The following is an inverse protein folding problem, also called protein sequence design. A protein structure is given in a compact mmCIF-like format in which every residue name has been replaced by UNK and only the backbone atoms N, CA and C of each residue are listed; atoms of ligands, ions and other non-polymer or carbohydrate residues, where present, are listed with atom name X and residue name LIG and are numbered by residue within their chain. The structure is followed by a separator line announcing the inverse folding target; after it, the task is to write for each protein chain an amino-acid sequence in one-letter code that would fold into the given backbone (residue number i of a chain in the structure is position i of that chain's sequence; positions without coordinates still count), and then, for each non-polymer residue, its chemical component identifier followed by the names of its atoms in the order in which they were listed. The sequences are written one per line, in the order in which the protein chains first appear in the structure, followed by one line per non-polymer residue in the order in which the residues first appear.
data_IF_049992830980
#
_entry.id   IF_049992830980
#
_cell.length_a   1.000
_cell.length_b   1.000
_cell.length_c   1.000
_cell.angle_alpha   90.00
_cell.angle_beta   90.00
_cell.angle_gamma   90.00
#
_symmetry.space_group_name_H-M   'P 1'
#
loop_
_entity.id
_entity.type
_entity.pdbx_description
1 polymer ?
#
# COMPACT_ATOMS: atom_id res chain seq x y z
N UNK A 1 -15.92 -1.36 -10.55
CA UNK A 1 -15.93 -1.86 -11.68
C UNK A 1 -15.85 -3.26 -11.02
N UNK A 2 -15.23 -3.72 -10.00
CA UNK A 2 -16.13 -5.15 -9.63
C UNK A 2 -17.64 -5.62 -9.78
N UNK A 3 -18.52 -4.52 -9.33
CA UNK A 3 -20.38 -4.82 -9.61
C UNK A 3 -20.43 -4.78 -10.89
N UNK A 4 -19.54 -3.86 -11.55
CA UNK A 4 -20.15 -3.77 -13.32
C UNK A 4 -19.70 -5.45 -13.57
N UNK A 5 -18.46 -5.99 -13.38
CA UNK A 5 -18.51 -7.45 -13.87
C UNK A 5 -19.42 -8.62 -13.60
N UNK A 6 -20.13 -8.00 -12.38
CA UNK A 6 -21.16 -9.36 -11.84
C UNK A 6 -22.55 -8.67 -12.71
N UNK A 7 -23.16 -7.73 -12.78
CA UNK A 7 -24.16 -7.74 -13.33
C UNK A 7 -24.57 -8.22 -15.03
N UNK A 8 -23.37 -8.63 -15.76
CA UNK A 8 -23.56 -9.05 -17.19
C UNK A 8 -23.98 -7.89 -18.40
N UNK A 9 -24.50 -6.83 -17.80
CA UNK A 9 -25.38 -6.21 -18.74
C UNK A 9 -24.49 -5.88 -20.27
N UNK A 10 -25.51 -4.99 -20.76
CA UNK A 10 -24.78 -4.70 -22.01
C UNK A 10 -23.71 -3.79 -22.41
N UNK A 11 -23.90 -2.83 -20.88
CA UNK A 11 -23.08 -1.65 -21.15
C UNK A 11 -21.80 -1.94 -20.06
N UNK A 12 -21.85 -3.33 -19.43
CA UNK A 12 -20.64 -3.09 -18.58
C UNK A 12 -19.04 -3.35 -19.46
N UNK A 13 -18.93 -3.94 -20.12
CA UNK A 13 -17.91 -4.17 -21.04
C UNK A 13 -17.38 -2.74 -21.91
N UNK A 14 -18.21 -1.67 -22.38
CA UNK A 14 -17.94 -0.66 -22.87
C UNK A 14 -17.22 0.44 -21.00
N UNK A 15 -17.92 0.42 -20.14
CA UNK A 15 -17.52 0.80 -18.87
C UNK A 15 -16.35 0.74 -18.26
N UNK A 16 -16.18 -1.21 -18.13
CA UNK A 16 -14.75 -1.51 -17.65
C UNK A 16 -13.83 -1.79 -18.78
N UNK A 17 -13.69 -1.29 -20.03
CA UNK A 17 -13.31 -0.80 -21.32
C UNK A 17 -12.66 0.85 -20.89
N UNK A 18 -13.46 1.81 -20.63
CA UNK A 18 -12.91 2.72 -19.87
C UNK A 18 -12.04 3.03 -19.50
N UNK A 19 -12.61 2.08 -17.71
CA UNK A 19 -11.73 1.96 -16.37
C UNK A 19 -10.64 1.58 -16.90
N UNK A 20 -10.16 0.91 -17.64
CA UNK A 20 -8.80 0.33 -18.09
C UNK A 20 -7.93 1.62 -18.20
N UNK A 21 -8.24 2.55 -18.63
CA UNK A 21 -7.27 4.09 -18.82
C UNK A 21 -7.23 5.03 -17.73
N UNK A 22 -7.90 4.01 -16.70
CA UNK A 22 -7.89 5.29 -14.84
C UNK A 22 -6.07 4.96 -14.70
N UNK A 23 -5.48 6.30 -13.77
CA UNK A 23 -4.41 6.41 -13.52
C UNK A 23 -3.89 5.24 -11.91
N UNK A 24 -5.53 4.52 -11.28
CA UNK A 24 -5.09 3.84 -10.12
C UNK A 24 -5.12 2.45 -10.29
N UNK A 25 -3.61 1.88 -9.91
CA UNK A 25 -3.48 0.51 -11.01
C UNK A 25 -4.36 -0.42 -10.18
N UNK A 26 -5.40 -0.49 -9.04
CA UNK A 26 -6.55 -1.19 -8.31
C UNK A 26 -8.03 -0.80 -9.10
N UNK A 27 -8.17 -0.23 -9.92
CA UNK A 27 -9.18 0.02 -11.06
C UNK A 27 -8.70 -0.61 -12.43
N UNK A 28 -7.70 -0.60 -12.60
CA UNK A 28 -7.12 -1.28 -14.20
C UNK A 28 -7.35 -2.35 -13.63
N UNK A 29 -6.97 -3.11 -12.31
CA UNK A 29 -6.68 -4.51 -12.38
C UNK A 29 -8.21 -5.10 -12.15
N UNK A 30 -8.92 -4.61 -11.04
CA UNK A 30 -10.25 -4.83 -11.21
C UNK A 30 -11.04 -4.87 -13.02
N UNK A 31 -10.73 -3.58 -13.20
CA UNK A 31 -11.71 -3.84 -14.18
C UNK A 31 -11.42 -5.05 -15.57
N UNK A 32 -9.48 -5.02 -15.67
CA UNK A 32 -9.24 -6.34 -16.20
C UNK A 32 -9.41 -7.59 -15.96
N UNK A 33 -9.98 -7.82 -14.64
CA UNK A 33 -10.40 -9.38 -14.26
C UNK A 33 -11.92 -9.38 -14.64
N UNK A 34 -12.86 -8.39 -14.27
CA UNK A 34 -14.09 -8.60 -14.63
C UNK A 34 -14.15 -8.56 -16.24
N UNK A 35 -12.97 -8.15 -16.92
CA UNK A 35 -13.33 -8.39 -18.36
C UNK A 35 -13.07 -9.91 -18.99
N UNK A 36 -11.80 -10.52 -18.14
CA UNK A 36 -12.21 -11.79 -18.30
C UNK A 36 -12.79 -12.67 -17.81
N UNK A 37 -13.90 -12.55 -16.54
CA UNK A 37 -14.93 -13.23 -15.93
C UNK A 37 -15.97 -12.81 -16.97
N UNK A 38 -16.17 -12.12 -17.78
CA UNK A 38 -17.39 -11.83 -19.16
C UNK A 38 -17.05 -12.41 -20.37
N UNK A 39 -15.50 -13.06 -20.00
CA UNK A 39 -15.61 -13.60 -21.29
C UNK A 39 -14.97 -12.84 -22.83
N UNK A 40 -15.35 -11.33 -22.49
CA UNK A 40 -14.96 -10.34 -23.76
C UNK A 40 -13.94 -10.19 -24.51
N UNK A 41 -13.65 -11.11 -25.25
CA UNK A 41 -12.34 -11.07 -26.21
C UNK A 41 -12.45 -10.18 -26.93
N UNK A 42 -13.40 -9.50 -27.07
CA UNK A 42 -13.09 -7.66 -27.78
C UNK A 42 -12.77 -6.77 -27.27
N UNK A 43 -12.66 -7.04 -25.89
CA UNK A 43 -11.40 -6.40 -24.75
C UNK A 43 -10.45 -6.38 -24.98
N UNK A 44 -9.81 -7.24 -25.61
CA UNK A 44 -8.44 -7.61 -25.90
C UNK A 44 -7.24 -6.17 -26.46
N UNK A 45 -7.72 -5.50 -27.46
CA UNK A 45 -6.73 -4.89 -28.09
C UNK A 45 -7.10 -3.16 -26.84
N UNK A 46 -7.61 -3.06 -26.01
CA UNK A 46 -7.80 -2.17 -25.12
C UNK A 46 -7.01 -2.72 -23.97
N UNK A 47 -6.70 -3.86 -23.40
CA UNK A 47 -6.39 -4.52 -22.23
C UNK A 47 -4.52 -4.43 -23.18
N UNK A 48 -4.06 -4.36 -24.16
CA UNK A 48 -3.05 -4.54 -24.50
C UNK A 48 -2.79 -3.32 -24.75
N UNK A 49 -3.41 -2.15 -24.80
CA UNK A 49 -3.16 -0.70 -24.46
C UNK A 49 -2.82 -0.48 -23.43
N UNK A 50 -3.82 -0.66 -22.34
CA UNK A 50 -3.73 -0.51 -21.12
C UNK A 50 -2.26 -1.41 -20.83
N UNK A 51 -1.67 -2.33 -20.96
CA UNK A 51 -0.48 -2.56 -20.52
C UNK A 51 0.42 -2.03 -20.83
N UNK A 52 0.64 -1.78 -22.08
CA UNK A 52 1.59 -0.52 -22.79
C UNK A 52 1.98 0.34 -21.77
N UNK A 53 0.33 1.06 -21.57
CA UNK A 53 0.31 2.81 -19.88
C UNK A 53 1.34 2.17 -18.97
N UNK A 54 0.70 1.09 -18.31
CA UNK A 54 1.38 0.49 -16.77
C UNK A 54 2.28 -0.20 -16.64
N UNK A 55 3.22 -0.52 -17.93
CA UNK A 55 4.17 -1.01 -18.21
C UNK A 55 5.60 -0.92 -17.56
N UNK A 56 5.40 0.66 -16.76
CA UNK A 56 6.54 0.89 -16.28
C UNK A 56 5.96 1.17 -14.56
N UNK A 57 5.18 0.57 -14.28
CA UNK A 57 4.11 0.81 -12.81
C UNK A 57 4.78 -0.93 -12.50
N UNK A 58 5.11 -1.20 -11.32
CA UNK A 58 5.27 -2.67 -10.55
C UNK A 58 3.88 -3.07 -9.97
N UNK A 59 2.88 -2.58 -10.34
CA UNK A 59 1.68 -2.73 -9.82
C UNK A 59 1.00 -3.64 -9.85
N UNK A 60 0.12 -4.05 -9.51
CA UNK A 60 -1.28 -5.08 -9.56
C UNK A 60 -1.85 -4.73 -10.66
N UNK A 61 -1.88 -3.94 -11.87
CA UNK A 61 -2.35 -3.64 -12.63
C UNK A 61 -1.73 -4.46 -13.69
N UNK A 62 -0.49 -4.43 -13.94
CA UNK A 62 0.55 -5.40 -14.73
C UNK A 62 -0.32 -6.70 -14.60
N UNK A 63 0.31 -7.55 -13.42
CA UNK A 63 -0.30 -8.94 -13.12
C UNK A 63 -1.64 -8.94 -14.25
N UNK A 64 -2.75 -8.26 -13.59
CA UNK A 64 -3.87 -8.53 -13.95
C UNK A 64 -4.20 -8.50 -15.33
N UNK A 65 -3.45 -7.27 -16.10
CA UNK A 65 -3.68 -7.35 -17.49
C UNK A 65 -3.45 -8.60 -18.13
N UNK A 66 -2.28 -9.40 -17.77
CA UNK A 66 -1.45 -10.27 -18.34
C UNK A 66 -2.52 -11.54 -17.96
N UNK A 67 -2.65 -11.42 -16.53
CA UNK A 67 -4.12 -12.70 -16.47
C UNK A 67 -5.22 -12.67 -17.62
N UNK A 68 -5.88 -11.79 -17.44
CA UNK A 68 -6.87 -11.34 -18.51
C UNK A 68 -6.92 -11.67 -19.90
N UNK A 69 -5.52 -11.07 -20.29
CA UNK A 69 -5.06 -11.34 -21.74
C UNK A 69 -4.47 -13.27 -21.79
N UNK A 70 -4.26 -13.80 -21.15
CA UNK A 70 -3.87 -14.94 -20.83
C UNK A 70 -5.57 -15.89 -20.95
N UNK A 71 -6.33 -15.61 -20.55
CA UNK A 71 -7.89 -15.68 -20.36
C UNK A 71 -8.48 -15.11 -21.51
N UNK A 72 -8.61 -14.60 -22.11
CA UNK A 72 -9.06 -14.10 -23.35
C UNK A 72 -8.64 -14.19 -24.63
N UNK A 73 -6.84 -14.29 -25.00
CA UNK A 73 -6.34 -14.53 -26.26
C UNK A 73 -5.48 -15.40 -26.36
N UNK A 74 -5.42 -16.28 -24.95
CA UNK A 74 -4.18 -17.32 -24.34
C UNK A 74 -2.73 -16.92 -24.28
N UNK A 75 -2.77 -17.90 -23.22
CA UNK A 75 -1.24 -17.80 -23.14
C UNK A 75 -0.16 -17.33 -23.61
N UNK A 76 0.37 -18.01 -24.48
CA UNK A 76 1.50 -17.49 -25.53
C UNK A 76 1.47 -16.16 -25.81
N UNK A 77 0.01 -15.50 -26.17
CA UNK A 77 0.09 -14.07 -26.33
C UNK A 77 0.32 -13.24 -25.29
N UNK A 78 -0.30 -13.72 -23.66
CA UNK A 78 0.48 -12.93 -22.88
C UNK A 78 1.85 -13.19 -22.67
N UNK A 79 2.14 -13.79 -22.74
CA UNK A 79 3.97 -14.42 -22.43
C UNK A 79 4.33 -13.46 -23.36
N UNK A 80 4.17 -13.19 -24.90
CA UNK A 80 4.70 -12.38 -25.68
C UNK A 80 4.61 -10.88 -25.13
N UNK A 81 3.54 -10.57 -24.87
CA UNK A 81 3.32 -9.23 -24.54
C UNK A 81 4.06 -8.77 -23.56
N UNK A 82 4.26 -9.78 -22.50
CA UNK A 82 4.61 -9.61 -21.19
C UNK A 82 6.33 -9.47 -21.48
N UNK A 83 7.23 -10.07 -22.12
CA UNK A 83 8.09 -9.93 -22.55
C UNK A 83 8.35 -8.55 -23.17
N UNK A 84 7.37 -8.24 -24.25
CA UNK A 84 7.65 -7.01 -24.81
C UNK A 84 7.47 -5.76 -23.99
N UNK A 85 6.74 -5.72 -22.46
CA UNK A 85 6.65 -5.01 -21.50
C UNK A 85 6.86 -5.44 -20.64
N UNK A 86 8.33 -5.55 -20.05
CA UNK A 86 9.05 -5.95 -18.72
C UNK A 86 8.55 -5.43 -17.84
N UNK A 87 8.18 -6.11 -17.07
CA UNK A 87 8.03 -5.65 -15.53
C UNK A 87 9.17 -4.79 -14.97
N UNK A 88 9.36 -3.46 -14.44
CA UNK A 88 10.61 -2.44 -13.95
C UNK A 88 11.21 -3.65 -13.39
N UNK A 89 12.52 -3.66 -13.74
CA UNK A 89 13.58 -4.65 -12.95
C UNK A 89 13.65 -4.63 -11.41
N UNK A 90 13.18 -5.52 -11.11
CA UNK A 90 13.53 -5.72 -9.69
C UNK A 90 14.36 -5.25 -9.18
N UNK A 91 14.58 -4.21 -8.14
CA UNK A 91 15.51 -3.26 -7.33
C UNK A 91 16.47 -4.19 -7.41
N UNK A 92 17.33 -4.54 -7.50
CA UNK A 92 18.36 -5.98 -7.20
C UNK A 92 19.39 -4.99 -5.83
N UNK A 93 18.56 -5.02 -5.12
CA UNK A 93 18.91 -4.14 -3.66
C UNK A 93 20.26 -5.20 -3.29
N UNK A 94 21.54 -5.05 -4.09
CA UNK A 94 22.78 -5.59 -3.49
C UNK A 94 22.95 -4.97 -2.96
N UNK A 95 22.65 -3.67 -2.31
CA UNK A 95 23.22 -2.63 -1.30
C UNK A 95 23.28 -3.60 0.35
N UNK A 96 24.16 -4.07 0.67
CA UNK A 96 24.65 -4.07 2.06
C UNK A 96 24.38 -3.25 3.02
N UNK A 97 24.30 -2.21 3.15
CA UNK A 97 23.54 -0.77 3.85
C UNK A 97 21.98 -1.43 3.75
N UNK A 98 21.30 -2.42 2.81
CA UNK A 98 19.97 -2.81 3.17
C UNK A 98 19.81 -3.50 3.99
N UNK A 99 20.98 -4.76 4.15
CA UNK A 99 20.87 -5.65 5.40
C UNK A 99 21.53 -4.96 6.78
N UNK A 100 22.00 -3.73 7.02
CA UNK A 100 22.32 -3.16 7.96
C UNK A 100 21.12 -3.29 9.18
N UNK A 101 21.26 -2.92 10.33
CA UNK A 101 20.41 -2.57 11.19
C UNK A 101 19.75 -1.30 10.80
N UNK A 102 18.94 -0.93 11.19
CA UNK A 102 18.28 0.85 11.03
C UNK A 102 19.11 1.36 12.20
N UNK A 103 19.68 2.37 11.91
CA UNK A 103 20.15 3.53 12.42
C UNK A 103 19.52 4.06 13.02
N UNK A 104 18.48 4.15 13.77
CA UNK A 104 17.22 5.00 14.59
C UNK A 104 16.61 3.70 15.77
N UNK A 105 16.14 4.35 16.86
CA UNK A 105 16.04 4.02 18.16
C UNK A 105 14.05 3.93 17.87
N UNK A 106 13.78 5.31 17.55
CA UNK A 106 12.53 5.93 17.57
C UNK A 106 12.13 6.69 16.35
N UNK A 107 10.65 7.31 16.68
CA UNK A 107 10.60 8.68 15.94
C UNK A 107 9.86 9.37 16.98
N UNK A 108 9.46 11.18 16.47
CA UNK A 108 8.66 11.96 17.07
C UNK A 108 7.48 12.07 16.09
N UNK A 109 6.80 11.42 16.09
CA UNK A 109 5.14 12.46 15.49
C UNK A 109 4.79 13.78 15.95
N UNK A 110 5.32 15.06 15.19
CA UNK A 110 4.42 16.03 15.66
C UNK A 110 3.05 16.63 14.70
N UNK A 111 2.35 16.62 15.32
CA UNK A 111 0.48 16.87 14.76
C UNK A 111 0.08 18.08 15.89
N UNK A 112 -1.00 18.25 14.61
CA UNK A 112 -1.88 19.25 14.98
C UNK A 112 -2.54 19.27 16.44
N UNK A 113 -2.16 17.93 16.90
CA UNK A 113 -2.84 17.58 18.49
C UNK A 113 -1.91 17.70 19.73
N UNK A 114 -0.51 17.53 19.16
CA UNK A 114 0.42 17.24 20.14
C UNK A 114 1.40 16.28 19.21
N UNK A 115 2.76 16.22 20.32
CA UNK A 115 3.90 15.00 19.77
C UNK A 115 3.15 13.70 20.24
N UNK A 116 3.87 12.69 19.44
CA UNK A 116 3.67 11.29 19.81
C UNK A 116 4.73 10.43 19.09
N UNK A 117 5.56 10.16 20.44
CA UNK A 117 6.85 9.45 20.20
C UNK A 117 6.80 7.89 20.30
N UNK A 118 7.12 7.54 19.28
CA UNK A 118 7.40 5.94 19.29
C UNK A 118 8.51 5.57 19.50
N UNK A 119 9.19 3.93 19.66
CA UNK A 119 9.91 3.00 19.61
C UNK A 119 10.01 2.38 18.57
N UNK A 120 11.12 1.77 17.85
CA UNK A 120 10.91 1.00 17.00
C UNK A 120 11.11 -0.28 17.22
N UNK A 121 10.40 -1.30 16.40
CA UNK A 121 10.89 -2.49 17.05
C UNK A 121 11.98 -3.28 15.88
N UNK A 122 13.23 -2.63 15.93
CA UNK A 122 14.20 -2.83 15.12
C UNK A 122 14.78 -4.52 14.67
N UNK A 123 14.39 -5.47 15.48
CA UNK A 123 14.71 -6.93 15.17
C UNK A 123 13.75 -7.25 15.15
N UNK A 124 12.38 -6.84 15.02
CA UNK A 124 11.41 -7.10 14.50
C UNK A 124 10.69 -7.26 13.41
N UNK A 125 11.20 -5.91 13.10
CA UNK A 125 10.80 -5.47 11.38
C UNK A 125 11.37 -4.75 10.76
N UNK A 126 13.14 -5.25 10.57
CA UNK A 126 14.01 -3.85 10.19
C UNK A 126 13.80 -3.09 8.85
N UNK A 127 13.28 -4.33 8.01
CA UNK A 127 13.22 -3.47 6.62
C UNK A 127 12.03 -2.37 6.74
N UNK A 128 11.11 -2.69 7.27
CA UNK A 128 9.68 -1.80 7.95
C UNK A 128 10.17 -0.54 8.28
N UNK A 129 11.16 -0.84 9.53
CA UNK A 129 11.80 -0.11 9.91
C UNK A 129 12.45 1.12 8.88
N UNK A 130 13.37 0.88 8.07
CA UNK A 130 13.99 1.14 7.31
C UNK A 130 13.23 2.07 6.28
N UNK A 131 12.59 1.78 5.41
CA UNK A 131 11.27 2.01 4.72
C UNK A 131 10.69 3.54 5.27
N UNK A 132 10.47 3.35 6.52
CA UNK A 132 9.82 4.60 7.51
C UNK A 132 10.78 5.56 7.66
N UNK A 133 11.55 4.91 8.30
CA UNK A 133 13.24 6.43 8.09
C UNK A 133 13.00 6.87 6.92
N UNK A 134 13.38 6.14 5.91
CA UNK A 134 13.92 6.50 4.62
C UNK A 134 12.70 7.66 4.08
N UNK A 135 11.39 7.48 4.45
CA UNK A 135 10.18 8.56 4.27
C UNK A 135 10.49 9.73 4.77
N UNK A 136 10.40 9.66 6.19
CA UNK A 136 10.48 10.64 6.95
C UNK A 136 11.93 11.36 6.84
N UNK A 137 12.59 10.86 6.47
CA UNK A 137 13.77 11.59 6.27
C UNK A 137 13.94 12.91 5.41
N UNK A 138 12.79 12.21 4.03
CA UNK A 138 12.93 12.94 2.67
C UNK A 138 11.49 14.03 3.16
N UNK A 139 10.63 14.04 4.65
CA UNK A 139 9.78 14.60 4.87
C UNK A 139 8.50 14.30 4.00
N UNK A 140 8.64 13.03 3.60
CA UNK A 140 7.11 12.78 3.06
C UNK A 140 6.16 12.67 3.38
N UNK A 141 5.89 12.43 5.22
CA UNK A 141 4.90 12.49 5.86
C UNK A 141 4.43 14.19 6.20
N UNK A 142 5.22 15.19 5.80
CA UNK A 142 4.90 16.28 6.36
C UNK A 142 3.77 17.05 5.83
N UNK A 143 3.14 17.20 6.45
CA UNK A 143 1.27 17.97 6.18
C UNK A 143 0.32 16.79 5.59
N UNK A 144 0.73 15.82 5.55
CA UNK A 144 0.00 14.47 5.21
C UNK A 144 -1.37 14.43 6.47
N UNK A 145 -2.48 14.61 5.52
CA UNK A 145 -3.93 14.19 6.28
C UNK A 145 -4.03 12.74 7.13
N UNK A 146 -4.76 13.32 8.56
CA UNK A 146 -4.85 11.60 8.92
C UNK A 146 -6.36 11.45 8.29
N UNK A 147 -6.56 10.52 6.88
CA UNK A 147 -6.92 10.61 5.81
C UNK A 147 -8.59 8.82 6.93
N UNK A 148 -7.83 8.50 8.09
CA UNK A 148 -8.85 7.69 8.62
C UNK A 148 -8.61 7.41 10.17
N UNK A 149 -9.56 7.58 10.78
CA UNK A 149 -9.28 7.21 12.11
C UNK A 149 -11.16 6.85 13.08
N UNK A 150 -11.07 5.21 13.51
CA UNK A 150 -11.61 4.25 13.94
C UNK A 150 -11.92 4.41 15.54
N UNK A 151 -12.77 4.70 16.06
CA UNK A 151 -12.73 5.12 17.78
C UNK A 151 -12.89 3.73 17.90
N UNK A 152 -11.70 3.56 19.19
CA UNK A 152 -11.11 2.36 19.62
C UNK A 152 -10.90 0.90 18.64
N UNK A 153 -10.35 1.29 17.76
CA UNK A 153 -9.81 0.31 16.81
C UNK A 153 -8.89 1.51 16.29
N UNK A 154 -8.53 2.36 15.44
CA UNK A 154 -6.86 2.86 15.00
C UNK A 154 -7.28 4.38 14.10
N UNK A 155 -5.68 4.97 14.11
CA UNK A 155 -5.76 5.98 13.87
C UNK A 155 -5.07 5.61 12.32
N UNK A 156 -5.02 6.15 11.43
CA UNK A 156 -4.64 5.47 9.86
C UNK A 156 -4.25 6.68 9.28
N UNK A 157 -2.86 6.77 8.85
CA UNK A 157 -2.06 7.81 7.92
C UNK A 157 -1.16 7.16 6.95
N UNK A 158 -0.22 8.10 6.24
CA UNK A 158 1.23 7.89 5.54
C UNK A 158 0.39 7.96 3.88
N UNK A 159 -0.50 8.58 3.71
CA UNK A 159 -1.10 8.29 2.39
C UNK A 159 -1.32 9.93 1.68
N UNK A 160 -0.60 9.89 0.86
CA UNK A 160 -0.37 11.56 0.50
C UNK A 160 -1.78 11.82 -1.13
N UNK A 161 -2.59 10.74 -1.17
CA UNK A 161 -3.70 10.96 -1.42
C UNK A 161 -4.53 11.09 -0.75
N UNK A 162 -5.04 10.99 0.27
CA UNK A 162 -6.12 11.03 1.15
C UNK A 162 -6.87 10.21 1.74
N UNK A 163 -7.03 9.19 0.23
CA UNK A 163 -7.89 8.11 -0.49
C UNK A 163 -7.95 7.16 0.52
N UNK A 164 -6.50 6.41 0.91
CA UNK A 164 -6.25 5.56 1.25
C UNK A 164 -5.64 3.89 0.62
N UNK A 165 -5.79 4.45 -0.92
CA UNK A 165 -4.96 3.81 -1.87
C UNK A 165 -3.54 4.44 -2.45
N UNK A 166 -3.31 5.77 -1.92
CA UNK A 166 -2.32 6.49 -2.03
C UNK A 166 -0.56 5.58 -1.25
N UNK A 167 0.11 5.78 -2.16
CA UNK A 167 1.81 5.27 -1.57
C UNK A 167 3.23 5.34 -1.87
N UNK A 168 4.32 5.24 -1.82
CA UNK A 168 5.51 6.03 -2.21
C UNK A 168 5.58 5.76 -3.22
N UNK A 169 5.12 4.72 -4.62
CA UNK A 169 5.60 4.18 -5.41
C UNK A 169 6.02 3.29 -5.43
N UNK A 170 6.32 2.05 -4.29
CA UNK A 170 7.06 0.99 -4.07
C UNK A 170 6.01 0.41 -3.11
N UNK A 171 6.46 -1.44 -3.11
CA UNK A 171 5.98 -1.30 -1.73
C UNK A 171 7.07 -2.62 -0.93
N UNK A 172 6.78 -3.02 -0.22
CA UNK A 172 7.17 -4.08 1.18
C UNK A 172 7.16 -4.70 1.21
N UNK A 173 7.89 -6.35 1.47
CA UNK A 173 7.63 -7.40 2.09
C UNK A 173 7.21 -7.34 3.66
N UNK A 174 6.08 -8.03 3.81
CA UNK A 174 5.46 -8.06 5.16
C UNK A 174 6.51 -8.89 6.16
N UNK A 175 6.82 -8.42 7.35
CA UNK A 175 7.69 -8.68 8.51
C UNK A 175 6.78 -9.38 9.56
N UNK A 176 6.01 -10.22 9.07
CA UNK A 176 4.88 -10.57 10.33
C UNK A 176 5.65 -11.52 11.47
N UNK A 177 5.37 -10.94 12.55
CA UNK A 177 6.23 -11.17 13.91
C UNK A 177 5.29 -11.61 14.96
N UNK A 178 5.81 -11.88 16.33
CA UNK A 178 4.96 -12.67 17.29
C UNK A 178 4.39 -11.46 18.20
N UNK A 179 4.99 -10.13 17.62
CA UNK A 179 4.36 -8.78 19.26
C UNK A 179 2.83 -8.68 18.96
N UNK A 180 2.10 -8.24 19.83
CA UNK A 180 0.97 -8.52 20.11
C UNK A 180 -0.01 -6.41 19.73
N UNK A 181 -1.05 -6.22 19.29
CA UNK A 181 -1.87 -5.19 18.67
C UNK A 181 -1.81 -5.12 19.92
N UNK A 182 -1.52 -4.38 21.33
CA UNK A 182 -2.20 -3.76 22.35
C UNK A 182 -2.36 -2.52 22.04
N UNK A 183 -2.73 -1.55 23.16
CA UNK A 183 -2.97 0.13 22.85
C UNK A 183 -1.62 0.68 22.35
N UNK A 184 -1.57 1.69 21.82
CA UNK A 184 -0.25 2.19 21.05
C UNK A 184 0.54 1.65 20.35
N UNK A 185 0.10 0.26 19.68
CA UNK A 185 1.04 -0.53 18.29
C UNK A 185 0.90 -0.32 17.24
N UNK A 186 1.94 0.27 16.50
CA UNK A 186 1.79 0.76 15.35
C UNK A 186 2.18 -0.39 14.59
N UNK A 187 1.53 -0.22 13.42
CA UNK A 187 1.39 -1.58 12.24
C UNK A 187 1.90 -0.95 10.68
N UNK A 188 2.13 -1.79 9.63
CA UNK A 188 2.15 -0.93 8.54
C UNK A 188 0.47 -1.53 8.18
N UNK A 189 0.33 -0.92 7.22
CA UNK A 189 -1.22 -0.60 6.80
C UNK A 189 -0.96 -1.70 5.35
N UNK A 190 -1.49 -2.82 4.65
CA UNK A 190 -1.80 -3.65 3.78
C UNK A 190 -2.89 -4.17 2.90
N UNK A 191 -2.94 -3.57 1.92
CA UNK A 191 -3.96 -4.29 1.20
C UNK A 191 -3.95 -5.70 0.57
N UNK A 192 -3.46 -7.03 1.41
CA UNK A 192 -2.77 -7.98 1.42
C UNK A 192 -1.50 -8.30 1.38
N UNK A 193 -0.92 -9.58 1.50
CA UNK A 193 0.34 -10.16 1.67
C UNK A 193 1.21 -8.93 0.19
N UNK A 194 2.71 -8.52 1.38
CA UNK A 194 3.72 -7.80 0.32
C UNK A 194 3.17 -6.71 -0.35
N UNK A 195 2.40 -5.94 0.59
CA UNK A 195 1.71 -4.61 -0.50
C UNK A 195 2.00 -3.61 0.45
N UNK A 196 2.68 -3.97 1.74
CA UNK A 196 3.11 -2.53 2.68
C UNK A 196 3.65 -1.97 1.93
N UNK A 197 3.73 -0.29 2.25
CA UNK A 197 4.23 1.28 1.73
C UNK A 197 4.70 2.49 2.39
N UNK A 198 3.80 3.06 2.76
CA UNK A 198 4.32 4.30 3.51
C UNK A 198 2.89 4.64 4.58
N UNK A 199 1.72 3.82 4.57
CA UNK A 199 0.75 3.59 5.37
C UNK A 199 1.08 2.97 6.46
N UNK A 200 0.63 3.54 7.57
CA UNK A 200 1.18 3.13 8.93
C UNK A 200 -0.15 3.57 9.63
N UNK A 201 -0.80 2.43 11.08
CA UNK A 201 -1.61 2.45 11.88
C UNK A 201 -1.26 2.86 13.16
N UNK A 202 -1.83 3.40 14.08
CA UNK A 202 -1.54 3.11 15.50
C UNK A 202 -2.99 2.61 16.32
N UNK A 203 -2.66 1.66 17.32
CA UNK A 203 -4.26 0.83 17.77
C UNK A 203 -4.32 2.21 18.85
N UNK A 204 -6.43 2.49 19.17
CA UNK A 204 -6.60 3.07 20.18
C UNK A 204 -6.48 2.22 21.70
N UNK A 205 -6.55 0.71 21.38
CA UNK A 205 -6.94 -0.20 21.97
C UNK A 205 -6.54 -1.35 21.81
N UNK A 206 -5.96 -2.91 22.25
CA UNK A 206 -6.08 -4.04 21.84
C UNK A 206 -6.67 -4.85 20.79
N UNK A 207 -6.21 -5.25 19.64
CA UNK A 207 -6.42 -5.49 18.86
C UNK A 207 -6.12 -6.86 17.96
N UNK A 208 -6.45 -8.15 18.85
CA UNK A 208 -5.91 -9.13 18.68
C UNK A 208 -6.07 -10.08 17.36
N UNK A 209 -7.18 -9.38 16.39
CA UNK A 209 -7.26 -9.96 15.44
C UNK A 209 -6.35 -9.70 14.36
N UNK A 210 -5.83 -8.43 14.62
CA UNK A 210 -4.49 -8.22 13.63
C UNK A 210 -3.32 -9.05 13.89
N UNK A 211 -3.01 -9.54 15.15
CA UNK A 211 -1.74 -10.25 15.58
C UNK A 211 -0.99 -11.32 14.09
N UNK A 212 -0.29 -11.36 14.37
CA UNK A 212 0.34 -12.37 12.21
C UNK A 212 0.22 -11.82 11.50
N UNK A 213 -0.90 -11.10 11.11
CA UNK A 213 -1.33 -10.59 10.11
C UNK A 213 -1.08 -9.22 9.34
N UNK A 214 -0.68 -8.21 10.76
CA UNK A 214 0.11 -6.95 9.56
C UNK A 214 1.36 -6.95 10.86
N UNK A 215 2.31 -6.23 10.01
CA UNK A 215 3.75 -5.81 10.47
C UNK A 215 3.52 -5.01 11.73
N UNK A 216 4.02 -5.42 12.87
CA UNK A 216 4.37 -4.38 13.82
C UNK A 216 5.85 -4.11 13.81
N UNK A 217 6.08 -2.38 13.59
CA UNK A 217 6.82 -2.20 13.80
C UNK A 217 7.71 -0.97 14.87
N UNK A 218 6.86 -0.55 15.61
CA UNK A 218 6.87 0.44 16.49
C UNK A 218 6.00 0.54 17.62
N UNK A 219 5.92 0.83 18.77
CA UNK A 219 4.88 1.30 19.25
C UNK A 219 5.08 2.91 20.24
N UNK A 220 3.94 3.06 20.95
CA UNK A 220 3.82 4.65 21.46
C UNK A 220 4.61 4.53 22.34
N UNK A 221 5.25 5.66 22.65
CA UNK A 221 5.55 5.22 24.16
C UNK A 221 5.55 6.72 24.94
N UNK A 222 5.40 7.73 24.43
CA UNK A 222 4.69 8.80 24.86
C UNK A 222 3.09 9.36 23.91
N UNK A 223 2.54 10.15 24.50
CA UNK A 223 1.65 10.50 23.79
C UNK A 223 0.38 10.15 22.80
N UNK A 224 0.09 8.84 23.98
CA UNK A 224 -1.19 8.20 24.09
C UNK A 224 -2.42 8.61 23.46
N UNK A 225 -2.53 9.71 24.46
CA UNK A 225 -3.42 10.85 25.18
C UNK A 225 -3.86 11.71 23.77
N UNK A 226 -2.58 11.75 23.24
CA UNK A 226 -2.63 12.69 21.69
C UNK A 226 -3.52 12.04 20.71
N UNK A 227 -2.76 10.52 20.61
CA UNK A 227 -3.62 9.41 19.56
C UNK A 227 -4.93 9.71 19.96
N UNK A 228 -5.52 9.70 21.15
CA UNK A 228 -6.87 9.52 21.66
C UNK A 228 -8.39 10.62 20.74
N UNK A 229 -6.82 11.78 20.30
CA UNK A 229 -7.45 12.69 20.28
C UNK A 229 -7.18 13.52 18.67
N UNK A 230 -7.11 12.40 17.94
CA UNK A 230 -6.48 12.77 16.90
C UNK A 230 -8.34 12.75 16.26
N UNK A 231 -8.44 13.11 15.35
CA UNK A 231 -9.33 12.86 14.09
C UNK A 231 -9.41 13.03 12.93
N UNK A 232 -10.22 12.46 12.09
CA UNK A 232 -10.29 12.45 10.43
C UNK A 232 -9.41 13.88 9.76
N UNK A 233 -8.33 14.29 9.53
CA UNK A 233 -8.14 15.25 8.59
C UNK A 233 -7.47 16.31 9.41
N UNK A 234 -7.26 16.23 10.61
CA UNK A 234 -5.69 16.30 11.63
C UNK A 234 -4.06 16.12 10.37
N UNK A 235 -3.71 16.86 10.74
CA UNK A 235 -2.35 16.86 9.89
C UNK A 235 -0.92 16.44 10.54
N UNK A 236 0.16 15.60 10.55
CA UNK A 236 1.20 15.19 10.87
C UNK A 236 1.80 16.15 10.24
N UNK A 237 2.72 17.45 10.84
CA UNK A 237 3.27 18.62 10.79
C UNK A 237 4.40 18.05 9.90
N UNK A 238 5.11 17.27 10.85
CA UNK A 238 6.51 16.51 10.51
C UNK A 238 6.79 15.46 11.24
N UNK A 239 7.92 14.29 11.16
CA UNK A 239 8.32 13.25 11.56
C UNK A 239 9.87 13.48 11.94
N UNK A 240 10.35 13.45 12.84
CA UNK A 240 11.76 13.35 13.16
C UNK A 240 12.37 11.96 13.65
N UNK A 241 13.63 11.70 13.11
CA UNK A 241 13.96 10.62 13.82
C UNK A 241 14.86 10.60 14.55
N UNK A 242 14.58 9.64 16.03
CA UNK A 242 15.72 9.68 17.00
C UNK A 242 16.73 8.54 16.69
N UNK A 243 17.82 8.59 17.44
CA UNK A 243 19.08 7.90 16.57
C UNK A 243 19.32 8.05 18.07
#
# INVERSE_FOLDING_TARGET
AGALGELRSPGASAALREALGDSADLVVATAAGALAALGDSGSVPALERALGAHAGTGGDARGALLEALGALAGRDRADSLGRAHPAPAACAVHDSAFFAPPDARGAVLHTERGDIEWAFENEAAPQTVKNFVRLAERGYFDGLPVHRVVPNFVVQDGDPTGTGSGGPGWTIRCEYNRLRYETGTVGMALSGKDTGGSQWFITHSPQPHLNGRYTIFARVVRGQDVVGRIVQGDRVLRVEILR
#
